data_IF_144144319555
#
_entry.id   IF_144144319555
#
_cell.length_a   1.000
_cell.length_b   1.000
_cell.length_c   1.000
_cell.angle_alpha   90.00
_cell.angle_beta   90.00
_cell.angle_gamma   90.00
#
_symmetry.space_group_name_H-M   'P 1'
#
loop_
_entity.id
_entity.type
_entity.pdbx_description
1 polymer ?
#
# COMPACT_ATOMS: atom_id res chain seq x y z
N UNK A 1 4.53 -0.96 -11.99
CA UNK A 1 4.11 -1.57 -10.77
C UNK A 1 5.10 -1.60 -10.00
N UNK A 2 4.65 -1.94 -8.39
CA UNK A 2 5.74 -2.04 -7.77
C UNK A 2 4.84 -2.97 -6.35
N UNK A 3 5.63 -3.85 -6.40
CA UNK A 3 4.50 -4.06 -4.73
C UNK A 3 6.10 -5.17 -3.65
N UNK A 4 5.79 -5.15 -2.52
CA UNK A 4 6.22 -4.98 -1.80
C UNK A 4 5.91 -6.16 -0.41
N UNK A 5 6.27 -7.04 0.02
CA UNK A 5 5.48 -8.14 0.73
C UNK A 5 6.71 -8.65 1.93
N UNK A 6 5.72 -9.08 3.09
CA UNK A 6 6.31 -9.69 4.11
C UNK A 6 5.30 -10.80 4.61
N UNK A 7 6.04 -11.60 5.20
CA UNK A 7 5.71 -12.80 5.75
C UNK A 7 5.30 -13.04 7.07
N UNK A 8 4.69 -11.74 7.79
CA UNK A 8 4.01 -11.22 9.18
C UNK A 8 3.35 -12.23 9.44
N UNK A 9 2.51 -11.75 10.52
CA UNK A 9 1.20 -11.99 10.98
C UNK A 9 -0.19 -11.36 10.43
N UNK A 10 0.13 -10.42 9.45
CA UNK A 10 -0.74 -9.93 8.74
C UNK A 10 -1.30 -8.40 9.41
N UNK A 11 -2.27 -7.56 8.74
CA UNK A 11 -2.67 -6.70 9.66
C UNK A 11 -4.40 -6.93 9.87
N UNK A 12 -4.70 -6.74 11.13
CA UNK A 12 -5.85 -7.21 11.53
C UNK A 12 -6.93 -6.52 11.65
N UNK A 13 -7.96 -6.55 11.20
CA UNK A 13 -9.14 -6.05 10.42
C UNK A 13 -9.64 -4.80 11.66
N UNK A 14 -9.09 -4.08 12.17
CA UNK A 14 -9.16 -3.66 13.29
C UNK A 14 -9.72 -2.04 12.72
N UNK A 15 -11.08 -2.05 13.02
CA UNK A 15 -11.56 -0.42 12.11
C UNK A 15 -12.02 0.71 12.96
N UNK A 16 -10.56 0.49 13.43
CA UNK A 16 -10.07 1.62 14.27
C UNK A 16 -8.22 1.47 14.07
N UNK A 17 -7.86 1.42 12.72
CA UNK A 17 -6.82 2.13 12.96
C UNK A 17 -6.15 3.65 12.83
N UNK A 18 -5.60 4.08 14.13
CA UNK A 18 -5.57 5.26 14.40
C UNK A 18 -4.50 5.65 12.98
N UNK A 19 -4.84 6.23 12.13
CA UNK A 19 -4.41 7.10 10.92
C UNK A 19 -2.65 7.30 11.02
N UNK A 20 -1.95 6.35 10.52
CA UNK A 20 -0.70 6.09 10.72
C UNK A 20 -0.08 6.54 10.18
N UNK A 21 0.99 7.56 9.82
CA UNK A 21 1.55 8.68 8.55
C UNK A 21 2.18 7.60 7.79
N UNK A 22 2.74 6.51 7.79
CA UNK A 22 3.22 5.71 7.11
C UNK A 22 2.21 5.48 5.78
N UNK A 23 1.20 4.74 5.87
CA UNK A 23 0.00 4.13 4.80
C UNK A 23 -0.54 5.42 4.31
N UNK A 24 -0.74 6.16 5.11
CA UNK A 24 -1.49 7.65 4.65
C UNK A 24 -0.80 8.21 3.31
N UNK A 25 0.93 8.65 4.23
CA UNK A 25 1.33 9.01 2.86
C UNK A 25 1.84 8.11 1.97
N UNK A 26 1.91 6.77 1.67
CA UNK A 26 2.36 6.15 0.54
C UNK A 26 0.69 6.54 -0.26
N UNK A 27 -0.50 6.51 0.27
CA UNK A 27 -1.47 6.97 -0.45
C UNK A 27 -2.02 8.20 -0.82
N UNK A 28 -1.33 9.04 -0.23
CA UNK A 28 -1.43 10.52 -1.31
C UNK A 28 -0.36 10.39 -1.78
N UNK A 29 0.47 10.20 -2.19
CA UNK A 29 2.02 10.73 -2.80
C UNK A 29 1.88 9.52 -3.95
N UNK A 30 0.99 8.30 -3.77
CA UNK A 30 0.82 7.73 -5.24
C UNK A 30 -0.55 8.40 -5.43
N UNK A 31 -1.23 9.06 -4.76
CA UNK A 31 -2.36 9.61 -5.58
C UNK A 31 -2.00 10.88 -6.60
N UNK A 32 -1.05 11.66 -5.56
CA UNK A 32 -0.50 12.62 -6.44
C UNK A 32 0.05 12.37 -7.77
N UNK A 33 0.50 11.41 -8.30
CA UNK A 33 1.45 11.14 -8.97
C UNK A 33 0.12 9.93 -9.96
N UNK A 34 -0.99 10.01 -9.92
CA UNK A 34 -1.74 9.50 -10.60
C UNK A 34 -2.36 8.24 -10.22
N UNK A 35 -1.72 7.33 -9.78
CA UNK A 35 -1.61 5.88 -9.66
C UNK A 35 -2.95 5.56 -8.50
N UNK A 36 -2.48 3.98 -8.30
CA UNK A 36 -3.39 3.20 -7.35
C UNK A 36 -2.61 2.68 -6.30
N UNK A 37 -3.03 2.31 -5.20
CA UNK A 37 -2.68 1.94 -4.16
C UNK A 37 -3.38 0.67 -3.84
N UNK A 38 -3.27 -0.43 -3.24
CA UNK A 38 -4.03 -1.24 -2.23
C UNK A 38 -3.12 -2.03 -1.29
N UNK A 39 -3.72 -2.53 -0.61
CA UNK A 39 -3.00 -3.44 0.44
C UNK A 39 -4.05 -4.92 0.49
N UNK A 40 -3.39 -5.67 -0.01
CA UNK A 40 -3.54 -7.31 0.79
C UNK A 40 -3.28 -7.90 1.89
N UNK A 41 -3.90 -8.54 2.72
CA UNK A 41 -3.56 -8.91 4.26
C UNK A 41 -4.50 -10.28 4.27
N UNK A 42 -3.79 -10.97 5.13
CA UNK A 42 -4.14 -12.28 5.94
C UNK A 42 -3.54 -12.76 6.89
N UNK A 43 -4.39 -12.88 7.82
CA UNK A 43 -3.82 -13.01 9.44
C UNK A 43 -3.30 -14.95 9.07
N UNK A 44 -1.58 -14.20 9.39
CA UNK A 44 -0.55 -15.27 9.68
C UNK A 44 0.03 -16.02 8.18
N UNK A 45 -0.69 -15.14 7.11
CA UNK A 45 0.50 -14.92 5.51
C UNK A 45 0.87 -13.67 5.61
N UNK A 46 1.00 -12.95 6.37
CA UNK A 46 1.97 -11.43 6.28
C UNK A 46 0.62 -10.22 5.43
N UNK A 47 1.39 -9.56 4.66
CA UNK A 47 0.95 -8.31 4.26
C UNK A 47 1.85 -7.98 2.86
N UNK A 48 1.00 -7.23 1.76
CA UNK A 48 1.48 -7.13 0.53
C UNK A 48 0.54 -5.60 0.26
N UNK A 49 1.84 -4.47 0.25
CA UNK A 49 1.38 -3.41 -0.62
C UNK A 49 1.58 -3.56 -1.93
N UNK A 50 0.71 -2.81 -2.52
CA UNK A 50 0.55 -2.84 -4.25
C UNK A 50 0.75 -1.34 -4.61
N UNK A 51 1.51 -1.12 -5.45
CA UNK A 51 1.35 0.49 -6.13
C UNK A 51 1.81 0.39 -7.52
N UNK A 52 0.53 1.13 -8.49
CA UNK A 52 0.46 1.39 -9.75
C UNK A 52 1.12 2.82 -10.11
N UNK A 53 1.81 3.04 -10.76
CA UNK A 53 2.20 4.71 -11.10
C UNK A 53 2.10 4.33 -12.64
N UNK A 54 1.31 5.13 -13.47
CA UNK A 54 1.57 5.56 -14.41
C UNK A 54 2.75 6.08 -15.03
N UNK A 55 3.32 5.60 -16.12
CA UNK A 55 4.75 5.84 -16.71
C UNK A 55 4.52 6.90 -17.68
N UNK A 56 4.91 8.19 -17.72
CA UNK A 56 4.86 8.88 -18.98
C UNK A 56 6.26 8.83 -18.94
N UNK A 57 6.18 8.58 -20.78
CA UNK A 57 7.75 8.03 -21.37
C UNK A 57 8.48 10.16 -20.96
N UNK A 58 9.50 9.97 -20.45
CA UNK A 58 10.41 10.77 -20.35
C UNK A 58 11.12 11.26 -21.40
N UNK A 59 10.69 12.13 -22.54
CA UNK A 59 10.78 12.41 -23.36
C UNK A 59 12.51 13.05 -23.31
#
# INVERSE_FOLDING_TARGET
>A
TMSITDDGRGIPDTKKQEKGYGLLGIKERTYILGGTFSIQTEEGKGTSLIIHIPLHEWG
#
